data_IF_287701049237
#
_entry.id   IF_287701049237
#
_cell.length_a   1.000
_cell.length_b   1.000
_cell.length_c   1.000
_cell.angle_alpha   90.00
_cell.angle_beta   90.00
_cell.angle_gamma   90.00
#
_symmetry.space_group_name_H-M   'P 1'
#
loop_
_entity.id
_entity.type
_entity.pdbx_description
1 polymer ?
#
# COMPACT_ATOMS: atom_id res chain seq x y z
N UNK A 1 -4.97 -8.78 16.44
CA UNK A 1 -5.44 -7.60 16.00
C UNK A 1 -5.79 -6.74 14.62
N UNK A 2 -6.92 -6.50 14.32
CA UNK A 2 -7.30 -5.86 12.99
C UNK A 2 -6.17 -5.08 12.72
N UNK A 3 -6.10 -5.04 11.37
CA UNK A 3 -4.98 -3.89 11.13
C UNK A 3 -5.36 -3.34 9.61
N UNK A 4 -5.92 -1.90 9.60
CA UNK A 4 -6.29 -1.11 9.19
C UNK A 4 -5.63 -0.74 7.81
N UNK A 5 -5.83 -0.73 6.93
CA UNK A 5 -5.11 -0.03 5.82
C UNK A 5 -4.40 1.02 5.70
N UNK A 6 -5.43 1.90 6.72
CA UNK A 6 -4.93 3.60 6.14
C UNK A 6 -3.44 3.51 7.67
N UNK A 7 -3.90 2.85 8.51
CA UNK A 7 -2.93 2.45 9.91
C UNK A 7 -1.67 2.20 9.68
N UNK A 8 -1.19 1.18 8.74
CA UNK A 8 -0.21 0.62 7.80
C UNK A 8 0.42 1.97 6.85
N UNK A 9 -0.72 2.76 6.17
CA UNK A 9 -0.27 4.00 5.53
C UNK A 9 0.52 5.17 6.13
N UNK A 10 0.12 5.08 6.81
CA UNK A 10 0.57 6.19 7.77
C UNK A 10 1.65 5.69 8.65
N UNK A 11 2.29 4.15 8.95
CA UNK A 11 3.34 3.88 9.79
C UNK A 11 4.52 3.85 8.78
N UNK A 12 3.76 3.44 7.54
CA UNK A 12 4.83 3.65 5.91
C UNK A 12 5.63 4.68 5.84
N UNK A 13 4.33 5.79 5.69
CA UNK A 13 5.09 7.30 5.36
C UNK A 13 6.01 7.47 6.61
N UNK A 14 5.70 7.44 7.83
CA UNK A 14 6.32 7.78 8.81
C UNK A 14 8.12 7.44 8.77
N UNK A 15 7.68 5.80 8.48
CA UNK A 15 9.49 5.56 8.40
C UNK A 15 9.81 5.54 7.15
N UNK A 16 9.71 5.95 5.91
CA UNK A 16 9.97 6.33 4.98
C UNK A 16 10.73 7.93 5.53
N UNK A 17 9.90 8.78 5.66
CA UNK A 17 10.66 10.23 6.02
C UNK A 17 11.68 9.93 6.99
N UNK A 18 11.23 8.88 7.75
CA UNK A 18 12.43 8.79 9.16
C UNK A 18 13.76 8.17 8.36
N UNK A 19 13.51 7.72 7.71
CA UNK A 19 14.58 7.07 6.73
C UNK A 19 15.74 8.13 5.17
N UNK A 20 14.96 9.32 5.42
CA UNK A 20 15.03 10.20 4.74
C UNK A 20 15.08 9.66 2.89
N UNK A 21 13.65 8.90 2.66
CA UNK A 21 13.66 8.55 0.88
C UNK A 21 12.80 9.92 0.68
N UNK A 22 13.28 10.26 -0.66
CA UNK A 22 12.81 11.31 -1.05
C UNK A 22 11.39 11.57 -1.27
N UNK A 23 10.78 12.66 -1.29
CA UNK A 23 9.12 13.07 -1.00
C UNK A 23 8.76 12.37 -2.42
N UNK A 24 9.32 12.53 -3.56
CA UNK A 24 9.10 11.40 -4.97
C UNK A 24 8.55 9.90 -4.59
N UNK A 25 9.34 9.46 -4.11
CA UNK A 25 9.20 7.87 -3.80
C UNK A 25 8.23 7.79 -2.45
N UNK A 26 8.35 8.76 -1.74
CA UNK A 26 6.63 9.04 -0.51
C UNK A 26 5.74 9.15 -1.10
N UNK A 27 5.46 9.68 -1.80
CA UNK A 27 4.13 10.47 -2.55
C UNK A 27 3.75 8.79 -3.49
N UNK A 28 4.84 8.03 -4.05
CA UNK A 28 4.30 6.97 -4.96
C UNK A 28 3.80 5.92 -3.89
N UNK A 29 4.12 5.80 -2.82
CA UNK A 29 4.08 4.93 -1.66
C UNK A 29 2.32 5.38 -1.22
N UNK A 30 2.54 6.46 -0.89
CA UNK A 30 0.48 6.96 -0.50
C UNK A 30 -0.08 7.00 -1.62
N UNK A 31 0.25 6.85 -2.91
CA UNK A 31 -0.57 6.80 -4.15
C UNK A 31 -1.02 5.42 -3.99
N UNK A 32 -0.31 4.00 -3.60
CA UNK A 32 -0.47 3.03 -3.53
C UNK A 32 -0.73 2.72 -2.41
N UNK A 33 -1.15 3.12 -1.78
CA UNK A 33 -1.52 3.16 -0.50
C UNK A 33 -3.09 3.61 -0.55
N UNK A 34 -3.32 4.46 -1.24
CA UNK A 34 -4.56 4.82 -1.57
C UNK A 34 -5.81 3.73 -2.40
N UNK A 35 -4.64 3.60 -3.19
CA UNK A 35 -5.73 2.36 -4.24
C UNK A 35 -5.45 0.80 -3.16
N UNK A 36 -5.12 0.63 -2.13
CA UNK A 36 -4.95 -0.65 -1.57
C UNK A 36 -5.90 -0.13 -0.44
N UNK A 37 -6.35 1.07 -0.08
CA UNK A 37 -7.34 1.47 0.72
C UNK A 37 -8.67 1.31 -0.07
N UNK A 38 -9.15 1.86 -0.89
CA UNK A 38 -10.00 1.41 -2.02
C UNK A 38 -9.97 -0.20 -2.17
N UNK A 39 -9.36 -0.85 -2.45
CA UNK A 39 -9.73 -2.22 -2.66
C UNK A 39 -9.64 -2.73 -1.12
N UNK A 40 -9.62 -2.41 -0.01
CA UNK A 40 -9.59 -3.17 1.20
C UNK A 40 -11.30 -2.41 1.56
N UNK A 41 -11.94 -1.97 0.82
CA UNK A 41 -13.62 -1.72 1.26
C UNK A 41 -14.83 -2.14 1.46
N UNK A 42 -13.86 -4.06 0.38
CA UNK A 42 -15.01 -4.72 0.66
C UNK A 42 -14.47 -5.96 1.24
N UNK A 43 -13.32 -5.46 2.33
CA UNK A 43 -13.12 -6.24 3.30
C UNK A 43 -13.06 -5.18 4.91
N UNK A 44 -13.85 -4.66 4.50
CA UNK A 44 -14.39 -3.41 6.16
C UNK A 44 -13.03 -2.42 6.02
N UNK A 45 -12.03 -2.33 5.22
CA UNK A 45 -10.94 -1.33 4.86
C UNK A 45 -9.99 -2.00 6.18
N UNK A 46 -9.85 -3.66 6.15
CA UNK A 46 -8.98 -4.23 6.69
C UNK A 46 -8.10 -4.81 5.93
N UNK A 47 -6.56 -5.22 6.36
CA UNK A 47 -5.44 -5.56 5.76
C UNK A 47 -5.41 -6.79 5.85
N UNK A 48 -5.63 -7.79 5.13
CA UNK A 48 -5.44 -9.31 5.04
C UNK A 48 -4.72 -9.87 3.66
N UNK A 49 -3.59 -10.71 4.49
CA UNK A 49 -2.45 -10.97 3.20
C UNK A 49 -3.24 -11.47 1.87
N UNK A 50 -4.18 -11.72 1.85
CA UNK A 50 -5.16 -12.39 0.53
C UNK A 50 -5.16 -10.95 -0.33
N UNK A 51 -5.76 -9.70 0.27
CA UNK A 51 -5.88 -8.55 -0.40
C UNK A 51 -4.19 -7.90 -0.91
N UNK A 52 -3.16 -8.21 -0.11
CA UNK A 52 -1.83 -8.03 -0.62
C UNK A 52 -1.47 -8.85 -1.52
N UNK A 53 -1.70 -9.89 -1.62
CA UNK A 53 -1.23 -10.90 -2.90
C UNK A 53 -2.17 -10.31 -3.87
N UNK A 54 -3.34 -9.97 -4.03
CA UNK A 54 -4.52 -9.24 -4.93
C UNK A 54 -3.73 -8.21 -5.28
N UNK A 55 -3.53 -7.10 -4.46
CA UNK A 55 -3.17 -5.77 -5.00
C UNK A 55 -2.26 -6.03 -5.52
N UNK A 56 -0.72 -6.69 -5.37
CA UNK A 56 0.15 -6.83 -5.71
C UNK A 56 0.36 -7.45 -6.88
N UNK A 57 -1.04 -8.26 -7.62
CA UNK A 57 -1.28 -8.56 -8.60
C UNK A 57 -1.38 -7.60 -10.15
N UNK A 58 -2.60 -7.21 -9.26
CA UNK A 58 -2.65 -5.82 -10.25
C UNK A 58 -1.78 -4.80 -10.31
N UNK A 59 -0.63 -4.65 -9.34
CA UNK A 59 0.56 -3.54 -10.09
C UNK A 59 1.35 -4.19 -10.88
N UNK A 60 1.58 -5.58 -11.17
CA UNK A 60 2.60 -6.78 -12.07
C UNK A 60 2.15 -6.53 -13.32
N UNK A 61 2.36 -5.94 -14.66
CA UNK A 61 2.18 -5.74 -16.18
C UNK A 61 2.77 -6.93 -16.13
N UNK A 62 2.41 -7.94 -17.00
CA UNK A 62 3.35 -8.45 -18.02
C UNK A 62 4.80 -7.38 -18.81
N UNK A 63 3.99 -6.37 -18.94
CA UNK A 63 4.85 -5.79 -20.05
C UNK A 63 6.12 -5.13 -19.32
N UNK A 64 6.01 -5.22 -18.06
CA UNK A 64 7.35 -5.05 -17.02
C UNK A 64 7.89 -5.65 -16.45
N UNK A 65 7.62 -7.37 -16.75
CA UNK A 65 8.12 -8.51 -16.48
C UNK A 65 9.16 -8.16 -15.03
N UNK A 66 9.25 -8.67 -13.76
CA UNK A 66 10.15 -9.59 -13.13
C UNK A 66 11.45 -9.38 -13.64
#
# INVERSE_FOLDING_TARGET
METMVDDIGVVVVEVLRAARYKESTIGNYQKSIRWLAVLAQKDDGRYTPALGAEFASMTTSPRTGR
#
